data_IF_628208951913
#
_entry.id   IF_628208951913
#
_cell.length_a   1.000
_cell.length_b   1.000
_cell.length_c   1.000
_cell.angle_alpha   90.00
_cell.angle_beta   90.00
_cell.angle_gamma   90.00
#
_symmetry.space_group_name_H-M   'P 1'
#
loop_
_entity.id
_entity.type
_entity.pdbx_description
1 polymer ?
#
# COMPACT_ATOMS: atom_id res chain seq x y z
N UNK A 1 -29.61 10.56 -28.27
CA UNK A 1 -28.47 10.20 -27.39
C UNK A 1 -28.87 9.71 -26.05
N UNK A 2 -28.56 7.92 -26.36
CA UNK A 2 -28.89 7.27 -25.19
C UNK A 2 -27.98 7.74 -23.72
N UNK A 3 -28.43 8.49 -22.70
CA UNK A 3 -27.80 8.29 -21.50
C UNK A 3 -26.95 6.88 -21.01
N UNK A 4 -26.02 6.42 -21.66
CA UNK A 4 -25.00 5.39 -21.07
C UNK A 4 -25.13 5.31 -19.46
N UNK A 5 -26.29 6.06 -18.65
CA UNK A 5 -25.87 6.17 -17.31
C UNK A 5 -27.47 6.58 -17.13
N UNK A 6 -28.12 6.26 -16.00
CA UNK A 6 -29.33 6.73 -15.04
C UNK A 6 -29.02 6.52 -13.93
N UNK A 7 -29.58 7.78 -13.38
CA UNK A 7 -29.51 7.99 -11.94
C UNK A 7 -30.18 6.57 -11.03
N UNK A 8 -31.26 5.57 -11.59
CA UNK A 8 -31.87 4.83 -10.91
C UNK A 8 -30.94 3.31 -11.51
N UNK A 9 -30.18 3.60 -12.12
CA UNK A 9 -29.36 2.15 -12.37
C UNK A 9 -29.13 1.63 -10.72
N UNK A 10 -29.05 0.25 -10.75
CA UNK A 10 -28.19 -0.30 -9.57
C UNK A 10 -26.87 -0.24 -9.35
N UNK A 11 -26.39 -0.10 -8.90
CA UNK A 11 -24.39 0.23 -8.90
C UNK A 11 -24.17 -0.35 -7.60
N UNK A 12 -22.58 -1.12 -8.01
CA UNK A 12 -22.27 -1.54 -6.88
C UNK A 12 -21.38 -0.48 -6.06
N UNK A 13 -21.33 -0.32 -5.04
CA UNK A 13 -20.59 0.61 -4.52
C UNK A 13 -19.18 -0.23 -3.80
N UNK A 14 -18.44 0.40 -4.44
CA UNK A 14 -16.64 -0.38 -3.97
C UNK A 14 -16.62 0.68 -2.52
N UNK A 15 -16.08 0.25 -1.44
CA UNK A 15 -15.47 0.74 -0.26
C UNK A 15 -14.05 1.63 -0.64
N UNK A 16 -13.82 1.76 -1.89
CA UNK A 16 -12.20 2.54 -2.07
C UNK A 16 -12.67 3.34 -3.11
N UNK A 17 -11.49 4.28 -3.04
CA UNK A 17 -11.51 5.16 -3.93
C UNK A 17 -9.98 6.03 -4.24
N UNK A 18 -9.85 6.83 -5.18
CA UNK A 18 -8.80 7.79 -5.14
C UNK A 18 -9.02 9.26 -5.47
N UNK A 19 -8.43 9.77 -5.05
CA UNK A 19 -8.72 11.73 -4.95
C UNK A 19 -7.40 12.31 -5.44
N UNK A 20 -7.12 12.90 -6.67
CA UNK A 20 -5.89 13.58 -6.92
C UNK A 20 -6.34 14.70 -7.97
N UNK A 21 -4.95 15.63 -7.63
CA UNK A 21 -5.10 16.86 -8.48
C UNK A 21 -4.48 16.45 -9.57
N UNK A 22 -4.39 16.57 -10.88
CA UNK A 22 -4.12 16.09 -11.84
C UNK A 22 -3.30 16.89 -12.49
N UNK A 23 -2.67 18.67 -11.95
CA UNK A 23 -1.22 19.42 -11.90
C UNK A 23 -0.43 19.14 -10.75
N UNK A 24 -0.92 18.11 -9.98
CA UNK A 24 0.20 17.47 -8.95
C UNK A 24 0.25 18.71 -7.66
N UNK A 25 -0.73 19.59 -7.79
CA UNK A 25 -0.54 20.43 -6.91
C UNK A 25 -0.70 19.81 -5.43
N UNK A 26 0.02 19.90 -4.31
CA UNK A 26 -0.37 19.46 -3.27
C UNK A 26 -1.40 20.43 -2.58
N UNK A 27 -1.97 19.40 -1.55
CA UNK A 27 -2.57 20.80 -0.61
C UNK A 27 -3.90 19.67 0.61
N UNK A 28 -3.50 20.40 1.34
CA UNK A 28 -4.52 19.60 3.04
C UNK A 28 -6.09 19.66 1.92
N UNK A 29 -6.60 20.05 1.13
CA UNK A 29 -7.81 19.88 0.68
C UNK A 29 -8.21 18.53 0.09
N UNK A 30 -7.05 18.15 -0.57
CA UNK A 30 -7.06 16.44 -1.54
C UNK A 30 -7.00 15.49 0.27
N UNK A 31 -6.51 15.43 1.26
CA UNK A 31 -6.44 15.10 2.29
C UNK A 31 -7.77 14.64 3.08
N UNK A 32 -8.28 15.95 2.86
CA UNK A 32 -10.18 16.39 3.73
C UNK A 32 -10.90 15.91 2.74
N UNK A 33 -11.37 16.00 1.43
CA UNK A 33 -11.36 15.32 0.53
C UNK A 33 -12.23 14.22 0.13
N UNK A 34 -10.66 13.14 1.01
CA UNK A 34 -10.47 11.71 0.73
C UNK A 34 -10.77 11.36 1.94
N UNK A 35 -10.82 12.16 3.00
CA UNK A 35 -11.66 11.51 4.38
C UNK A 35 -13.18 11.63 4.17
N UNK A 36 -13.44 12.41 3.60
CA UNK A 36 -15.32 13.09 3.60
C UNK A 36 -15.44 12.09 2.84
N UNK A 37 -14.75 11.43 2.03
CA UNK A 37 -15.84 10.52 0.78
C UNK A 37 -15.07 9.24 1.53
N UNK A 38 -14.58 9.06 2.18
CA UNK A 38 -14.35 7.63 2.69
C UNK A 38 -15.08 7.76 3.92
N UNK A 39 -15.37 8.84 5.00
CA UNK A 39 -16.79 9.19 5.63
C UNK A 39 -18.34 8.59 5.07
N UNK A 40 -18.23 9.02 3.90
CA UNK A 40 -19.89 8.53 3.21
C UNK A 40 -20.18 7.18 2.79
N UNK A 41 -18.53 6.15 2.96
CA UNK A 41 -18.66 4.94 2.77
C UNK A 41 -18.86 4.12 3.90
N UNK A 42 -18.94 4.55 5.07
CA UNK A 42 -19.44 3.82 6.14
C UNK A 42 -20.45 2.86 6.54
N UNK A 43 -20.87 2.74 5.70
CA UNK A 43 -21.94 1.40 5.76
C UNK A 43 -21.69 0.70 4.38
N UNK A 44 -20.06 0.83 4.04
CA UNK A 44 -19.99 -0.31 3.39
C UNK A 44 -18.75 -1.04 3.98
N UNK A 45 -19.02 -0.71 5.39
CA UNK A 45 -18.01 -1.59 6.80
C UNK A 45 -18.43 -2.38 7.51
N UNK A 46 -18.30 -3.25 8.34
CA UNK A 46 -18.90 -3.41 9.72
C UNK A 46 -18.68 -2.38 10.45
N UNK A 47 -19.57 -2.50 11.70
CA UNK A 47 -19.22 -2.61 12.77
C UNK A 47 -18.75 -3.22 13.93
N UNK A 48 -17.99 -3.66 14.84
CA UNK A 48 -18.22 -4.18 15.86
C UNK A 48 -19.17 -4.10 17.11
N UNK A 49 -18.93 -4.96 17.67
CA UNK A 49 -20.04 -5.09 18.78
C UNK A 49 -19.75 -3.85 20.05
N UNK A 50 -18.78 -3.06 20.51
CA UNK A 50 -18.64 -1.77 20.87
C UNK A 50 -19.11 -0.95 20.17
N UNK A 51 -19.72 -0.95 18.81
CA UNK A 51 -20.29 0.49 18.15
C UNK A 51 -19.35 1.26 18.14
N UNK A 52 -17.86 1.27 17.73
CA UNK A 52 -16.86 2.46 17.55
C UNK A 52 -15.64 1.45 16.36
N UNK A 53 -15.47 0.46 16.88
CA UNK A 53 -14.55 -0.71 15.47
C UNK A 53 -14.98 -0.74 15.04
N UNK A 54 -14.09 -0.46 13.83
CA UNK A 54 -14.89 -0.66 12.46
C UNK A 54 -13.98 -2.01 11.93
N UNK A 55 -13.67 -2.70 10.72
CA UNK A 55 -13.20 -3.52 10.24
C UNK A 55 -12.26 -3.30 9.77
N UNK A 56 -12.10 -1.70 9.61
CA UNK A 56 -10.52 -1.18 9.12
C UNK A 56 -11.09 -0.21 7.83
N UNK A 57 -9.98 0.80 8.00
CA UNK A 57 -10.04 2.16 7.13
C UNK A 57 -8.69 2.31 6.80
N UNK A 58 -8.35 3.28 5.99
CA UNK A 58 -7.01 3.78 5.41
C UNK A 58 -6.75 4.89 4.86
N UNK A 59 -6.11 5.32 4.78
CA UNK A 59 -5.08 6.86 3.22
C UNK A 59 -3.63 5.86 2.91
N UNK A 60 -3.59 6.07 2.00
CA UNK A 60 -1.99 5.50 1.04
C UNK A 60 -2.22 7.65 0.48
N UNK A 61 -1.33 8.22 1.17
CA UNK A 61 -0.58 9.95 0.93
C UNK A 61 0.45 10.07 0.07
N UNK A 62 0.73 10.65 -0.66
CA UNK A 62 2.21 11.99 -0.51
C UNK A 62 2.88 11.67 0.75
N UNK A 63 4.52 11.45 0.48
CA UNK A 63 4.98 11.54 1.81
C UNK A 63 5.39 13.27 1.37
N UNK A 64 4.88 14.40 2.57
CA UNK A 64 5.12 15.41 2.36
C UNK A 64 5.85 15.48 3.35
N UNK A 65 7.21 15.94 2.61
CA UNK A 65 8.61 15.78 3.32
C UNK A 65 8.78 17.14 4.09
N UNK A 66 8.28 17.93 3.43
CA UNK A 66 8.36 19.25 4.89
C UNK A 66 7.68 18.99 5.53
N UNK A 67 6.50 18.50 5.79
CA UNK A 67 5.70 18.73 7.30
C UNK A 67 6.46 17.80 7.75
N UNK A 68 6.86 16.84 7.15
CA UNK A 68 7.34 15.45 8.63
C UNK A 68 9.10 16.11 8.96
N UNK A 69 9.55 16.56 7.43
CA UNK A 69 10.92 17.57 8.25
C UNK A 69 10.61 18.51 9.48
N UNK A 70 9.64 19.16 9.46
CA UNK A 70 9.08 20.12 10.58
C UNK A 70 8.79 19.28 11.63
N UNK A 71 8.31 18.32 11.78
CA UNK A 71 7.39 17.98 12.64
C UNK A 71 8.34 16.79 13.80
N UNK A 72 9.75 16.21 12.74
CA UNK A 72 11.12 15.73 13.54
C UNK A 72 11.27 17.10 14.22
N UNK A 73 12.01 18.29 13.74
CA UNK A 73 12.48 19.54 14.09
C UNK A 73 11.76 20.32 15.33
N UNK A 74 10.34 20.19 15.28
CA UNK A 74 9.95 20.93 16.56
C UNK A 74 9.53 19.98 17.33
N UNK A 75 9.82 18.90 17.07
CA UNK A 75 9.33 17.86 18.52
C UNK A 75 10.46 17.14 19.27
N UNK A 76 11.66 16.92 18.05
CA UNK A 76 13.05 16.71 18.76
C UNK A 76 14.38 17.25 18.78
N UNK A 77 14.06 18.62 17.89
CA UNK A 77 15.41 18.85 17.71
C UNK A 77 16.25 18.49 16.64
N UNK A 78 15.71 17.70 15.93
CA UNK A 78 16.43 16.75 14.80
C UNK A 78 16.00 17.68 13.71
N UNK A 79 17.58 17.72 12.77
CA UNK A 79 17.74 18.45 11.46
C UNK A 79 17.89 17.34 10.33
N UNK A 80 17.09 17.18 9.69
CA UNK A 80 16.88 16.19 8.33
C UNK A 80 17.19 16.79 6.69
N UNK A 81 18.01 16.29 6.43
CA UNK A 81 17.93 16.60 4.79
C UNK A 81 16.96 15.93 4.07
N UNK A 82 16.41 17.10 2.80
CA UNK A 82 15.39 16.49 2.33
C UNK A 82 15.32 15.14 1.20
N UNK A 83 16.14 14.36 1.26
CA UNK A 83 16.47 13.03 0.89
C UNK A 83 16.63 12.32 2.11
N UNK A 84 15.37 11.74 2.26
CA UNK A 84 15.12 10.93 3.49
C UNK A 84 13.27 10.12 3.47
N UNK A 85 13.40 8.84 4.00
CA UNK A 85 12.05 8.13 3.79
C UNK A 85 11.50 8.21 5.40
N UNK A 86 10.42 7.92 5.34
CA UNK A 86 9.40 7.64 6.11
C UNK A 86 8.88 5.88 6.30
N UNK A 87 8.86 5.01 7.59
CA UNK A 87 8.38 4.23 7.29
C UNK A 87 7.95 4.06 8.59
N UNK A 88 6.80 4.09 8.04
CA UNK A 88 5.10 3.82 9.02
C UNK A 88 5.35 2.32 9.72
N UNK A 89 5.76 2.04 11.36
CA UNK A 89 5.73 1.10 11.62
C UNK A 89 4.48 -0.01 12.81
N UNK A 90 4.15 -0.56 12.76
CA UNK A 90 3.44 -1.79 13.19
C UNK A 90 4.44 -2.55 14.02
N UNK A 91 4.18 -2.22 15.64
CA UNK A 91 4.56 -3.21 16.60
C UNK A 91 4.09 -3.46 17.61
N UNK A 92 4.42 -4.21 18.18
CA UNK A 92 3.44 -5.03 19.56
C UNK A 92 4.36 -4.71 20.81
N UNK A 93 5.94 -4.80 20.42
CA UNK A 93 6.69 -4.35 21.26
C UNK A 93 7.12 -2.98 21.89
N UNK A 94 7.80 -2.74 22.36
CA UNK A 94 8.97 -1.28 22.07
C UNK A 94 10.14 -1.17 21.14
N UNK A 95 10.14 0.15 19.99
CA UNK A 95 10.70 -0.17 19.50
C UNK A 95 11.69 -0.17 19.46
N UNK A 96 12.35 0.29 20.99
CA UNK A 96 14.00 0.47 22.15
C UNK A 96 14.67 -1.43 21.52
N UNK A 97 13.52 -2.17 22.04
CA UNK A 97 13.87 -3.43 21.68
C UNK A 97 14.72 -3.92 20.55
N UNK A 98 14.04 -3.64 19.59
CA UNK A 98 14.12 -4.03 17.93
C UNK A 98 15.11 -2.93 17.47
N UNK A 99 15.48 -2.05 17.54
CA UNK A 99 16.54 -1.10 16.73
C UNK A 99 17.63 -1.21 16.54
N UNK A 100 18.57 -2.37 17.46
CA UNK A 100 19.66 -2.62 17.07
C UNK A 100 19.78 -3.77 16.15
N UNK A 101 18.53 -4.53 15.68
CA UNK A 101 18.22 -5.42 14.86
C UNK A 101 17.86 -4.75 13.43
N UNK A 102 17.52 -3.58 13.74
CA UNK A 102 16.51 -2.59 12.33
C UNK A 102 17.52 -2.01 11.89
N UNK A 103 18.41 -1.17 13.14
CA UNK A 103 19.85 -0.37 12.31
C UNK A 103 20.82 -1.15 11.51
N UNK A 104 20.96 -2.23 12.31
CA UNK A 104 22.01 -3.59 11.64
C UNK A 104 21.92 -3.44 10.18
N UNK A 105 20.14 -4.04 9.58
CA UNK A 105 19.81 -4.40 8.48
C UNK A 105 20.16 -3.28 7.71
N UNK A 106 19.30 -1.84 8.38
CA UNK A 106 19.53 -0.36 7.17
C UNK A 106 20.90 -0.72 6.95
N UNK A 107 21.76 -0.44 7.82
CA UNK A 107 23.12 -0.14 7.84
C UNK A 107 23.82 -1.44 6.36
N UNK A 108 23.26 -2.71 6.54
CA UNK A 108 23.49 -3.37 5.21
C UNK A 108 22.94 -3.18 3.79
N UNK A 109 22.27 -2.32 3.91
CA UNK A 109 21.32 -1.47 2.66
C UNK A 109 21.76 -0.36 2.13
N UNK A 110 22.58 0.06 2.62
CA UNK A 110 23.54 1.68 2.66
C UNK A 110 22.14 2.41 2.95
N UNK A 111 21.64 2.37 4.14
CA UNK A 111 20.91 3.63 5.13
C UNK A 111 21.20 3.57 6.45
N UNK A 112 20.52 4.77 6.50
CA UNK A 112 20.84 5.08 8.22
C UNK A 112 19.85 5.11 8.89
N UNK A 113 19.52 4.85 10.16
CA UNK A 113 18.82 5.51 10.87
C UNK A 113 18.50 7.15 11.25
N UNK A 114 18.06 8.00 11.43
CA UNK A 114 17.79 9.03 11.92
C UNK A 114 17.45 9.88 12.63
N UNK A 115 15.93 9.46 12.82
CA UNK A 115 15.18 9.45 14.32
C UNK A 115 13.97 8.41 14.17
N UNK A 116 13.53 8.06 15.06
CA UNK A 116 12.01 7.42 16.07
C UNK A 116 11.40 8.46 16.30
N UNK A 117 10.36 8.90 15.69
CA UNK A 117 9.03 9.15 15.94
C UNK A 117 7.65 8.26 16.80
N UNK A 118 7.55 8.41 17.72
CA UNK A 118 5.81 8.56 18.07
C UNK A 118 4.93 8.97 17.40
N UNK A 119 4.04 8.04 16.58
CA UNK A 119 2.98 8.49 15.76
C UNK A 119 1.80 9.54 16.68
N UNK A 120 1.95 10.73 16.54
CA UNK A 120 0.68 11.09 17.28
C UNK A 120 -0.68 11.02 16.97
N UNK A 121 -1.05 9.78 18.42
CA UNK A 121 -2.14 9.53 18.49
C UNK A 121 -3.59 9.59 19.75
N UNK A 122 -4.84 9.93 19.69
CA UNK A 122 -5.56 10.05 20.36
C UNK A 122 -6.32 8.69 20.67
N UNK A 123 -6.36 7.62 21.47
CA UNK A 123 -6.64 6.30 21.94
C UNK A 123 -7.36 6.10 22.59
N UNK A 124 -8.17 7.62 23.09
CA UNK A 124 -9.82 7.64 23.23
C UNK A 124 -10.82 7.61 22.95
N UNK A 125 -10.60 7.66 21.16
CA UNK A 125 -11.85 7.43 20.18
C UNK A 125 -11.77 6.27 20.02
N UNK A 126 -11.02 5.25 20.36
CA UNK A 126 -10.94 3.91 19.52
C UNK A 126 -11.95 2.97 20.87
N UNK A 127 -12.64 1.86 20.00
CA UNK A 127 -13.25 0.99 20.59
C UNK A 127 -12.70 0.28 21.12
N UNK A 128 -13.43 -0.75 22.17
CA UNK A 128 -12.39 -1.29 23.45
C UNK A 128 -12.04 -2.70 22.23
N UNK A 129 -12.79 -3.07 21.18
CA UNK A 129 -11.98 -4.29 20.41
C UNK A 129 -10.83 -3.50 20.09
N UNK A 130 -10.65 -2.55 19.15
CA UNK A 130 -9.42 -2.25 18.52
C UNK A 130 -8.48 -1.88 19.58
N UNK A 131 -8.93 -0.96 20.63
CA UNK A 131 -7.64 -0.86 21.74
C UNK A 131 -7.22 -1.95 22.08
N UNK A 132 -7.74 -3.01 22.69
CA UNK A 132 -7.14 -4.61 22.87
C UNK A 132 -6.12 -4.94 21.80
N UNK A 133 -5.71 -4.48 20.73
CA UNK A 133 -4.80 -5.45 20.03
C UNK A 133 -4.55 -3.70 18.90
N UNK A 134 -4.17 -2.51 19.47
CA UNK A 134 -3.75 -1.42 19.18
C UNK A 134 -2.14 -1.75 19.33
N UNK A 135 -1.55 -1.94 17.86
CA UNK A 135 -0.42 -2.00 18.06
C UNK A 135 0.68 -0.23 18.63
N UNK A 136 1.99 -0.52 19.19
CA UNK A 136 2.71 0.74 18.83
C UNK A 136 3.13 1.35 17.15
N UNK A 137 2.86 2.60 17.57
CA UNK A 137 3.16 3.62 15.92
C UNK A 137 3.93 3.91 16.20
N UNK A 138 5.35 3.80 14.94
CA UNK A 138 6.53 4.55 15.24
C UNK A 138 6.67 4.92 13.39
N UNK A 139 7.14 6.21 13.51
CA UNK A 139 7.74 6.48 12.20
C UNK A 139 9.24 6.77 12.35
N UNK A 140 10.00 6.33 11.27
CA UNK A 140 11.42 5.92 11.23
C UNK A 140 11.55 6.95 9.87
N UNK A 141 12.36 7.97 10.67
CA UNK A 141 13.24 8.61 10.02
C UNK A 141 14.49 8.15 8.88
N UNK A 142 14.76 7.46 7.61
CA UNK A 142 16.01 7.20 7.19
C UNK A 142 16.56 7.70 5.95
N UNK A 143 17.52 7.85 5.97
CA UNK A 143 18.29 8.64 4.72
C UNK A 143 19.42 8.04 4.15
N UNK A 144 19.91 7.59 3.11
CA UNK A 144 20.57 7.07 2.15
C UNK A 144 22.21 7.37 2.41
N UNK A 145 22.48 6.22 2.59
CA UNK A 145 24.64 6.78 3.02
C UNK A 145 25.39 6.68 1.65
N UNK A 146 24.42 6.43 0.56
CA UNK A 146 25.17 6.59 -0.64
C UNK A 146 25.90 7.84 -1.19
N UNK A 147 26.92 8.11 -1.44
CA UNK A 147 27.69 9.56 -1.98
C UNK A 147 26.85 10.18 -3.00
N UNK A 148 26.05 9.65 -3.95
CA UNK A 148 25.62 9.99 -4.84
C UNK A 148 24.10 9.92 -4.79
N UNK A 149 23.01 10.62 -4.51
CA UNK A 149 21.57 9.80 -4.15
C UNK A 149 20.72 9.96 -5.72
N UNK A 150 20.48 8.53 -5.88
CA UNK A 150 19.57 8.15 -6.87
C UNK A 150 17.98 7.61 -6.25
N UNK A 151 16.91 8.94 -6.30
CA UNK A 151 15.88 7.49 -5.80
C UNK A 151 15.10 6.45 -6.13
N UNK A 152 15.38 5.98 -7.47
CA UNK A 152 15.09 4.60 -7.53
C UNK A 152 16.03 3.63 -6.54
N UNK A 153 17.42 3.91 -6.34
CA UNK A 153 17.92 2.95 -5.71
C UNK A 153 18.02 3.23 -4.43
N UNK A 154 17.59 4.40 -4.16
CA UNK A 154 17.09 4.42 -2.32
C UNK A 154 15.94 3.77 -2.60
N UNK A 155 14.67 3.62 -2.94
CA UNK A 155 13.40 2.90 -2.78
C UNK A 155 13.63 1.61 -2.98
N UNK A 156 14.99 1.04 -3.58
CA UNK A 156 14.98 -0.37 -3.83
C UNK A 156 15.72 -0.86 -2.86
N UNK A 157 16.72 0.06 -1.98
CA UNK A 157 17.16 -0.21 -0.98
C UNK A 157 16.59 -0.25 0.29
N UNK A 158 15.66 0.49 0.49
CA UNK A 158 14.49 0.63 1.48
C UNK A 158 13.37 -0.87 1.06
N UNK A 159 12.84 -0.96 0.14
CA UNK A 159 12.23 -2.27 -0.33
C UNK A 159 13.12 -3.25 0.57
N UNK A 160 14.31 -3.67 -0.05
CA UNK A 160 15.10 -4.87 0.75
C UNK A 160 15.36 -4.50 2.32
N UNK A 161 15.65 -3.37 2.86
CA UNK A 161 15.48 -3.64 3.97
C UNK A 161 14.35 -3.62 5.17
N UNK A 162 13.78 -3.55 4.43
CA UNK A 162 12.01 -3.89 4.87
C UNK A 162 11.82 -5.36 4.91
N UNK A 163 12.03 -5.95 3.14
CA UNK A 163 11.23 -7.46 3.57
C UNK A 163 12.90 -8.12 4.21
N UNK A 164 13.93 -7.76 4.57
CA UNK A 164 14.60 -8.34 5.80
C UNK A 164 14.57 -8.08 6.79
N UNK A 165 14.25 -6.76 7.37
CA UNK A 165 12.98 -6.90 8.74
C UNK A 165 12.55 -7.81 8.77
N UNK A 166 10.93 -7.40 8.14
CA UNK A 166 9.99 -8.32 8.01
C UNK A 166 10.10 -9.80 8.48
N UNK A 167 10.92 -10.19 8.11
CA UNK A 167 11.61 -12.03 7.60
C UNK A 167 12.14 -12.41 9.64
N UNK A 168 12.45 -11.07 10.10
CA UNK A 168 13.01 -11.51 11.17
C UNK A 168 11.82 -11.81 11.74
N UNK A 169 10.54 -11.13 12.12
CA UNK A 169 9.39 -11.50 12.62
C UNK A 169 8.01 -12.37 11.64
N UNK A 170 8.36 -12.77 10.58
CA UNK A 170 7.76 -13.67 9.70
C UNK A 170 6.39 -14.71 10.76
N UNK A 171 6.89 -15.35 12.20
CA UNK A 171 6.35 -16.05 12.82
C UNK A 171 5.37 -15.66 13.58
N UNK A 172 5.87 -14.26 14.08
CA UNK A 172 5.20 -13.66 15.09
C UNK A 172 4.45 -12.47 14.64
N UNK A 173 4.20 -11.58 13.74
CA UNK A 173 3.29 -11.16 13.23
C UNK A 173 3.72 -9.69 14.06
N UNK A 174 4.70 -9.64 14.82
CA UNK A 174 5.22 -8.56 15.91
C UNK A 174 5.45 -7.51 15.21
N UNK A 175 5.38 -7.44 13.98
CA UNK A 175 6.23 -5.83 13.55
C UNK A 175 5.67 -5.83 11.84
N UNK A 176 4.95 -4.77 11.67
CA UNK A 176 4.71 -4.91 10.19
C UNK A 176 4.80 -3.34 9.44
N UNK A 177 5.45 -2.75 8.52
CA UNK A 177 5.99 -1.53 7.67
C UNK A 177 4.29 -1.48 6.98
N UNK A 178 3.53 -0.85 7.83
CA UNK A 178 2.35 0.05 6.57
C UNK A 178 3.30 0.38 5.57
N UNK A 179 4.10 1.00 5.31
CA UNK A 179 5.04 1.96 4.19
C UNK A 179 6.50 2.10 4.63
N UNK A 180 6.81 2.01 3.82
CA UNK A 180 8.37 2.39 4.12
C UNK A 180 9.12 3.28 2.57
N UNK A 181 8.77 4.75 2.68
CA UNK A 181 9.25 4.85 1.17
C UNK A 181 9.44 6.35 1.17
N UNK A 182 10.51 7.20 0.04
CA UNK A 182 10.71 8.39 -0.11
C UNK A 182 9.28 9.29 -0.29
N UNK A 183 8.63 8.43 -0.54
CA UNK A 183 7.58 9.18 -1.75
C UNK A 183 5.72 8.96 -1.65
N UNK A 184 5.49 7.73 -0.68
CA UNK A 184 4.21 7.90 0.01
C UNK A 184 4.66 7.38 1.57
N UNK A 185 3.55 7.92 2.08
CA UNK A 185 2.79 7.11 3.76
C UNK A 185 1.49 6.53 3.61
N UNK A 186 1.29 5.77 4.87
CA UNK A 186 0.38 5.11 5.07
C UNK A 186 -0.14 5.44 6.53
N UNK A 187 -1.62 5.65 6.67
CA UNK A 187 -2.02 5.41 7.87
C UNK A 187 -3.48 5.08 7.89
N UNK A 188 -3.86 3.86 8.68
CA UNK A 188 -4.57 2.73 8.58
C UNK A 188 -4.68 2.26 10.23
N UNK A 189 -5.93 1.56 10.02
CA UNK A 189 -6.09 0.89 11.24
C UNK A 189 -7.81 0.21 10.77
N UNK A 190 -8.04 -0.15 13.06
CA UNK A 190 -9.56 -1.25 13.07
C UNK A 190 -10.35 0.00 13.56
N UNK A 191 -10.80 0.69 12.54
CA UNK A 191 -11.60 2.32 12.91
C UNK A 191 -12.28 2.19 12.27
N UNK A 192 -13.75 3.19 12.62
CA UNK A 192 -14.60 3.79 11.48
C UNK A 192 -13.72 4.82 10.88
N UNK A 193 -14.47 5.31 9.44
CA UNK A 193 -13.86 5.97 8.51
C UNK A 193 -13.82 7.47 9.41
N UNK A 194 -15.08 7.83 10.33
CA UNK A 194 -15.56 8.99 11.10
C UNK A 194 -14.08 9.23 11.78
N UNK A 195 -13.32 8.45 12.52
CA UNK A 195 -12.69 8.47 13.68
C UNK A 195 -10.91 8.78 12.70
N UNK A 196 -10.96 8.30 11.39
CA UNK A 196 -9.20 8.04 10.81
C UNK A 196 -8.44 9.39 11.47
N UNK A 197 -9.41 10.44 11.74
CA UNK A 197 -8.62 12.01 11.52
C UNK A 197 -8.68 12.27 12.87
N UNK A 198 -9.08 12.24 13.93
CA UNK A 198 -9.09 12.29 15.20
C UNK A 198 -8.12 11.01 16.09
N UNK A 199 -8.32 10.29 15.42
CA UNK A 199 -6.88 8.97 15.76
C UNK A 199 -5.55 9.87 15.76
N UNK A 200 -5.30 9.33 14.00
CA UNK A 200 -4.07 9.99 13.51
C UNK A 200 -4.31 11.73 13.77
N UNK A 201 -3.59 12.48 14.73
CA UNK A 201 -3.30 14.05 14.54
C UNK A 201 -2.57 14.63 13.55
N UNK A 202 -1.48 14.14 12.91
CA UNK A 202 -1.04 14.27 11.56
C UNK A 202 -1.93 14.65 10.60
N UNK A 203 -3.08 13.89 10.76
CA UNK A 203 -3.81 14.25 9.54
C UNK A 203 -5.04 15.55 10.05
N UNK A 204 -4.85 16.08 11.56
CA UNK A 204 -5.45 17.40 11.29
C UNK A 204 -4.93 18.44 10.62
N UNK A 205 -3.58 18.59 10.77
CA UNK A 205 -2.65 19.42 10.47
C UNK A 205 -2.85 20.34 9.24
N UNK A 206 -3.61 21.42 9.29
CA UNK A 206 -3.63 22.20 8.02
C UNK A 206 -2.17 21.98 7.56
N UNK A 207 -0.88 21.97 7.65
CA UNK A 207 0.39 21.92 7.19
C UNK A 207 0.86 20.91 6.09
N UNK A 208 0.02 19.65 6.82
CA UNK A 208 -0.05 18.81 5.86
C UNK A 208 -0.60 18.41 4.49
N UNK A 209 0.24 18.30 3.39
CA UNK A 209 -0.76 18.18 1.88
C UNK A 209 0.17 16.83 1.54
N UNK A 210 -0.86 16.76 0.39
CA UNK A 210 -0.97 15.89 -0.73
C UNK A 210 -1.75 16.09 -1.96
N UNK A 211 -0.59 15.43 -2.96
CA UNK A 211 -1.34 15.57 -4.67
C UNK A 211 -2.44 14.66 -4.56
N UNK A 212 -2.08 13.33 -3.80
CA UNK A 212 -2.58 11.86 -4.63
C UNK A 212 -3.29 11.74 -2.55
N UNK A 213 -4.43 10.94 -3.14
CA UNK A 213 -4.72 10.09 -1.99
C UNK A 213 -5.58 8.93 -2.22
N UNK A 214 -5.51 7.81 -2.30
CA UNK A 214 -5.77 6.42 -2.35
C UNK A 214 -6.50 5.75 -0.57
N UNK A 215 -7.71 5.83 -0.72
CA UNK A 215 -8.55 5.42 0.31
C UNK A 215 -9.36 3.97 0.12
N UNK A 216 -9.47 3.32 1.15
CA UNK A 216 -10.16 2.42 1.54
C UNK A 216 -11.09 2.27 3.01
N UNK A 217 -11.78 1.60 2.64
CA UNK A 217 -13.27 1.37 4.03
C UNK A 217 -13.43 -0.07 3.47
N UNK A 218 -12.87 -1.13 4.78
CA UNK A 218 -13.16 -2.40 5.12
C UNK A 218 -11.26 -2.81 4.78
N UNK A 219 -11.10 -4.12 5.19
CA UNK A 219 -10.24 -5.22 5.17
C UNK A 219 -10.63 -6.07 4.41
N UNK A 220 -10.13 -7.46 3.95
CA UNK A 220 -10.00 -7.99 2.95
C UNK A 220 -11.18 -9.34 3.65
N UNK A 221 -12.08 -9.68 3.40
CA UNK A 221 -13.09 -10.51 3.66
C UNK A 221 -13.29 -11.76 4.45
N UNK A 222 -11.96 -12.51 3.21
CA UNK A 222 -11.33 -13.84 3.66
C UNK A 222 -10.53 -13.71 4.94
N UNK A 223 -10.11 -12.85 5.32
CA UNK A 223 -9.32 -12.73 7.08
C UNK A 223 -10.10 -11.74 8.03
N UNK A 224 -9.50 -12.43 9.37
CA UNK A 224 -9.86 -11.85 10.50
C UNK A 224 -9.19 -10.42 10.46
N UNK A 225 -10.36 -9.50 11.11
CA UNK A 225 -10.25 -8.31 11.45
C UNK A 225 -8.47 -8.01 12.23
N UNK A 226 -7.42 -7.33 11.54
CA UNK A 226 -6.18 -6.92 12.15
C UNK A 226 -5.79 -5.74 11.74
N UNK A 227 -4.85 -4.70 12.74
CA UNK A 227 -4.73 -3.54 12.10
C UNK A 227 -3.56 -3.64 10.54
N UNK A 228 -2.74 -4.49 10.43
CA UNK A 228 -2.16 -4.84 9.37
C UNK A 228 -2.96 -4.58 8.47
N UNK A 229 -4.17 -5.51 8.02
CA UNK A 229 -4.24 -5.95 7.26
C UNK A 229 -6.04 -4.99 6.57
N UNK A 230 -5.57 -4.11 7.39
CA UNK A 230 -6.70 -2.72 6.75
C UNK A 230 -5.67 -2.00 5.43
N UNK A 231 -6.67 -1.92 4.71
CA UNK A 231 -6.39 -1.24 3.54
C UNK A 231 -6.31 0.41 3.39
N UNK A 232 -5.24 1.13 2.67
CA UNK A 232 -4.37 0.43 1.60
C UNK A 232 -3.22 -0.13 1.75
N UNK A 233 -3.15 -1.50 1.06
CA UNK A 233 -1.57 -1.46 1.10
C UNK A 233 -0.41 -0.50 0.80
N UNK A 234 0.83 -1.14 0.39
CA UNK A 234 1.51 -0.01 -0.12
C UNK A 234 1.85 0.90 -1.25
N UNK A 235 1.28 0.08 -2.05
CA UNK A 235 1.05 0.33 -3.07
C UNK A 235 -0.51 1.16 -3.70
N UNK A 236 -1.54 -0.29 -3.16
CA UNK A 236 -3.19 -0.21 -3.78
C UNK A 236 -3.57 -0.53 -3.04
N UNK A 237 -5.24 -0.16 -3.42
CA UNK A 237 -6.59 -0.60 -2.82
C UNK A 237 -7.41 -1.57 -3.38
N UNK A 238 -7.80 -2.35 -3.02
CA UNK A 238 -8.65 -2.94 -4.11
C UNK A 238 -10.12 -3.64 -3.24
N UNK A 239 -11.10 -3.65 -4.10
CA UNK A 239 -12.14 -4.69 -4.12
C UNK A 239 -12.74 -5.68 -5.03
N UNK A 240 -12.61 -6.77 -4.87
CA UNK A 240 -13.32 -7.52 -4.92
C UNK A 240 -12.47 -8.88 -4.69
N UNK A 241 -11.99 -9.91 -5.34
CA UNK A 241 -11.91 -11.04 -4.99
C UNK A 241 -10.29 -11.51 -6.71
N UNK A 242 -9.01 -12.04 -5.89
CA UNK A 242 -8.48 -12.74 -6.85
C UNK A 242 -8.83 -14.07 -6.71
N UNK A 243 -9.14 -14.48 -7.31
CA UNK A 243 -9.65 -15.99 -7.81
C UNK A 243 -8.42 -16.91 -8.03
N UNK A 244 -7.60 -16.82 -8.98
CA UNK A 244 -6.18 -17.22 -9.07
C UNK A 244 -5.30 -17.21 -8.32
N UNK A 245 -5.22 -16.79 -6.74
CA UNK A 245 -4.48 -16.39 -6.10
C UNK A 245 -3.74 -17.37 -5.29
N UNK A 246 -4.40 -18.46 -5.09
CA UNK A 246 -3.58 -19.80 -4.83
C UNK A 246 -2.57 -20.34 -5.75
N UNK A 247 -2.95 -20.52 -7.35
CA UNK A 247 -2.33 -20.61 -8.19
C UNK A 247 -1.03 -19.67 -8.14
N UNK A 248 -0.90 -18.76 -8.23
CA UNK A 248 -0.62 -17.12 -8.23
C UNK A 248 0.53 -17.11 -7.43
N UNK A 249 0.28 -17.73 -5.83
CA UNK A 249 1.48 -17.72 -4.83
C UNK A 249 2.02 -19.15 -5.28
N UNK A 250 1.82 -19.95 -5.51
CA UNK A 250 2.11 -21.37 -5.87
C UNK A 250 3.00 -21.02 -7.38
N UNK A 251 2.67 -20.35 -8.15
CA UNK A 251 3.61 -19.82 -9.18
C UNK A 251 4.94 -18.49 -8.62
N UNK A 252 4.88 -18.01 -7.73
CA UNK A 252 5.73 -17.03 -7.27
C UNK A 252 6.91 -17.97 -6.83
N UNK A 253 6.49 -19.17 -6.00
CA UNK A 253 7.23 -19.69 -4.71
C UNK A 253 7.91 -20.53 -5.85
N UNK A 254 7.08 -20.96 -6.80
CA UNK A 254 8.55 -21.91 -8.15
C UNK A 254 8.83 -21.49 -8.85
N UNK A 255 8.66 -20.25 -8.88
CA UNK A 255 9.92 -19.08 -9.46
C UNK A 255 10.65 -18.35 -8.92
N UNK A 256 10.62 -18.46 -7.74
CA UNK A 256 11.31 -17.39 -6.85
C UNK A 256 12.93 -17.72 -6.90
N UNK A 257 13.36 -18.74 -6.96
CA UNK A 257 14.84 -18.79 -7.21
C UNK A 257 15.56 -18.70 -8.77
N UNK A 258 14.66 -18.12 -9.61
CA UNK A 258 14.84 -17.96 -11.41
C UNK A 258 14.12 -16.60 -10.86
N UNK A 259 14.06 -15.50 -10.21
CA UNK A 259 13.85 -14.25 -10.59
C UNK A 259 15.28 -13.53 -10.22
N UNK A 260 15.34 -12.82 -10.77
CA UNK A 260 17.03 -12.23 -11.17
C UNK A 260 16.51 -10.47 -11.51
N UNK A 261 17.50 -9.87 -10.81
CA UNK A 261 17.22 -7.98 -11.27
C UNK A 261 18.21 -7.33 -10.98
N UNK A 262 19.53 -6.86 -12.07
CA UNK A 262 20.75 -6.23 -11.30
C UNK A 262 20.40 -4.72 -10.28
N UNK A 263 18.82 -4.47 -10.13
CA UNK A 263 18.56 -3.96 -8.99
C UNK A 263 18.30 -4.45 -7.89
N UNK A 264 17.78 -5.94 -7.74
CA UNK A 264 17.67 -6.56 -6.58
C UNK A 264 18.53 -7.49 -6.70
N UNK A 265 19.81 -7.84 -6.02
CA UNK A 265 20.68 -8.84 -6.54
C UNK A 265 20.50 -9.78 -5.14
N UNK A 266 19.61 -9.47 -3.93
CA UNK A 266 19.50 -9.95 -2.84
C UNK A 266 18.01 -10.92 -3.06
N UNK A 267 17.06 -10.70 -4.34
CA UNK A 267 15.83 -10.75 -3.86
C UNK A 267 15.85 -12.97 -3.70
N UNK A 268 17.01 -13.32 -4.55
CA UNK A 268 16.42 -15.02 -4.12
C UNK A 268 16.76 -15.30 -2.56
N UNK A 269 17.51 -14.21 -1.63
CA UNK A 269 17.65 -14.58 -0.53
C UNK A 269 16.19 -14.25 0.60
N UNK A 270 15.37 -13.43 -0.03
CA UNK A 270 14.08 -13.71 0.46
C UNK A 270 13.11 -14.64 0.70
N UNK A 271 13.32 -14.98 2.08
CA UNK A 271 12.49 -16.41 2.77
C UNK A 271 10.69 -16.37 1.25
N UNK A 272 10.45 -15.06 1.97
CA UNK A 272 8.91 -15.06 1.02
C UNK A 272 8.81 -13.74 0.47
N UNK A 273 8.52 -13.91 -0.82
CA UNK A 273 8.79 -12.81 -1.71
C UNK A 273 6.91 -12.28 -1.97
N UNK A 274 5.95 -12.97 -1.82
CA UNK A 274 4.42 -12.43 -1.49
C UNK A 274 3.76 -13.21 -0.37
N UNK A 275 2.79 -12.89 0.58
CA UNK A 275 2.47 -13.01 1.34
C UNK A 275 1.68 -14.20 1.02
N UNK A 276 1.44 -15.63 1.61
CA UNK A 276 1.25 -16.87 1.41
C UNK A 276 -0.17 -16.70 2.08
N UNK A 277 -0.22 -16.69 3.29
CA UNK A 277 -1.73 -16.30 4.33
C UNK A 277 -1.97 -15.50 4.49
N UNK A 278 -1.70 -14.41 4.01
CA UNK A 278 -2.79 -12.84 4.38
C UNK A 278 -3.82 -12.74 3.13
N UNK A 279 -4.23 -11.54 3.34
CA UNK A 279 -4.90 -11.55 1.47
C UNK A 279 -4.44 -11.27 0.58
N UNK A 280 -5.00 -11.55 -0.14
CA UNK A 280 -5.14 -11.84 -1.84
C UNK A 280 -4.53 -10.42 -2.37
N UNK A 281 -5.42 -9.35 -2.22
CA UNK A 281 -4.91 -7.85 -2.05
C UNK A 281 -3.48 -7.46 -1.52
N UNK A 282 -3.09 -8.16 -0.63
CA UNK A 282 -1.54 -7.98 0.12
C UNK A 282 -0.55 -8.50 -0.66
N UNK A 283 -0.70 -9.75 -1.25
CA UNK A 283 -0.20 -10.98 -2.10
C UNK A 283 0.13 -10.08 -3.58
N UNK A 284 -1.01 -9.61 -4.01
CA UNK A 284 -1.16 -8.89 -5.41
C UNK A 284 -0.34 -7.23 -5.53
N UNK A 285 -0.21 -6.80 -3.67
CA UNK A 285 0.90 -5.81 -3.78
C UNK A 285 1.95 -6.05 -3.77
N UNK A 286 2.55 -6.65 -3.32
CA UNK A 286 4.07 -7.38 -2.93
C UNK A 286 4.18 -7.90 -4.44
N UNK A 287 3.68 -8.20 -5.51
CA UNK A 287 4.11 -8.66 -6.70
C UNK A 287 4.45 -7.71 -7.60
N UNK A 288 3.55 -6.66 -7.16
CA UNK A 288 3.76 -5.42 -8.01
C UNK A 288 5.04 -4.48 -7.55
N UNK A 289 5.15 -4.67 -6.12
CA UNK A 289 6.34 -4.23 -5.46
C UNK A 289 7.56 -4.44 -6.03
N UNK A 290 7.59 -5.68 -6.12
CA UNK A 290 8.61 -6.56 -6.89
C UNK A 290 9.32 -6.18 -8.33
N UNK A 291 8.17 -6.13 -9.36
CA UNK A 291 8.25 -5.80 -10.48
C UNK A 291 9.26 -4.47 -10.40
N UNK A 292 8.23 -3.20 -9.47
CA UNK A 292 8.73 -1.72 -9.93
C UNK A 292 9.78 -1.69 -9.06
N UNK A 293 10.96 -2.15 -7.91
CA UNK A 293 11.70 -2.65 -7.58
C UNK A 293 12.98 -3.56 -8.19
N UNK A 294 12.23 -4.21 -8.87
CA UNK A 294 13.28 -5.20 -10.66
C UNK A 294 13.31 -4.13 -11.36
N UNK A 295 12.59 -3.11 -11.53
CA UNK A 295 13.03 -2.15 -12.88
C UNK A 295 11.88 -2.06 -13.95
N UNK A 296 10.71 -2.85 -13.42
CA UNK A 296 9.55 -2.71 -14.48
C UNK A 296 8.62 -1.75 -14.00
N UNK A 297 8.24 -0.61 -15.38
CA UNK A 297 7.84 1.19 -14.92
C UNK A 297 5.98 -0.01 -14.37
N UNK A 298 5.72 0.83 -13.81
CA UNK A 298 3.92 0.79 -13.30
C UNK A 298 3.23 0.57 -14.14
N UNK A 299 2.91 1.20 -15.30
CA UNK A 299 2.05 0.70 -16.30
C UNK A 299 2.28 -0.76 -17.20
N UNK A 300 2.98 -0.90 -16.87
CA UNK A 300 3.87 -2.63 -17.34
C UNK A 300 3.60 -3.34 -16.07
N UNK A 301 3.90 -3.41 -15.32
CA UNK A 301 3.97 -3.99 -14.09
C UNK A 301 2.42 -4.45 -13.72
N UNK A 302 1.39 -3.80 -13.80
CA UNK A 302 0.01 -3.79 -13.89
C UNK A 302 -0.72 -4.22 -14.99
N UNK A 303 -0.56 -3.91 -16.41
CA UNK A 303 -0.72 -4.70 -17.81
C UNK A 303 -0.42 -6.41 -17.67
N UNK A 304 0.89 -6.65 -16.91
CA UNK A 304 1.83 -7.96 -16.34
C UNK A 304 0.86 -8.81 -15.60
N UNK A 305 0.55 -8.08 -14.71
CA UNK A 305 -0.61 -9.07 -13.64
C UNK A 305 -1.87 -9.08 -13.46
N UNK A 306 -2.37 -8.34 -14.38
CA UNK A 306 -3.94 -7.95 -14.11
C UNK A 306 -3.99 -7.32 -15.95
N UNK A 307 -3.94 -9.06 -17.21
CA UNK A 307 -3.86 -8.45 -18.41
C UNK A 307 -5.74 -7.96 -18.53
N UNK A 308 -6.03 -7.41 -19.54
CA UNK A 308 -7.47 -7.63 -19.89
C UNK A 308 -7.13 -8.92 -21.12
N UNK A 309 -9.00 -9.39 -20.99
CA UNK A 309 -9.07 -10.93 -21.92
C UNK A 309 -8.87 -10.26 -23.74
N UNK A 310 -7.70 -10.63 -23.92
CA UNK A 310 -6.80 -10.76 -25.03
C UNK A 310 -6.82 -11.39 -26.08
N UNK A 311 -6.90 -12.41 -25.36
CA UNK A 311 -6.81 -13.92 -26.59
C UNK A 311 -7.64 -13.24 -27.62
N UNK A 312 -9.37 -13.32 -27.12
CA UNK A 312 -10.12 -13.32 -28.30
C UNK A 312 -10.51 -12.36 -28.88
N UNK A 313 -10.05 -11.44 -28.31
CA UNK A 313 -10.25 -9.77 -28.96
C UNK A 313 -9.57 -9.71 -30.56
N UNK A 314 -10.42 -9.96 -31.44
CA UNK A 314 -10.20 -10.01 -32.67
C UNK A 314 -9.44 -8.47 -33.20
N UNK A 315 -10.20 -7.41 -32.96
CA UNK A 315 -9.74 -6.27 -33.45
C UNK A 315 -8.68 -5.72 -32.45
N UNK A 316 -8.21 -6.49 -31.45
CA UNK A 316 -6.48 -5.62 -30.68
C UNK A 316 -5.81 -5.76 -31.84
N UNK A 317 -5.07 -4.29 -31.57
CA UNK A 317 -3.64 -3.85 -32.35
C UNK A 317 -2.65 -5.01 -32.07
N UNK A 318 -2.03 -5.34 -33.20
CA UNK A 318 -1.15 -6.81 -33.19
C UNK A 318 -0.15 -6.04 -32.04
N UNK A 319 0.29 -4.86 -32.05
CA UNK A 319 1.68 -4.46 -31.22
C UNK A 319 1.04 -4.27 -29.72
N UNK A 320 -0.08 -4.28 -29.31
CA UNK A 320 -0.73 -4.83 -28.20
C UNK A 320 -1.14 -6.06 -27.91
N UNK A 321 -1.49 -6.98 -28.59
CA UNK A 321 -1.53 -8.34 -28.46
C UNK A 321 -0.29 -8.94 -28.55
N UNK A 322 1.08 -8.44 -29.29
CA UNK A 322 2.16 -8.99 -28.75
C UNK A 322 2.77 -8.40 -27.63
N UNK A 323 2.33 -7.48 -27.13
CA UNK A 323 2.73 -7.26 -25.60
C UNK A 323 2.41 -8.12 -24.75
N UNK A 324 1.22 -8.70 -24.91
CA UNK A 324 0.25 -9.00 -24.36
C UNK A 324 0.57 -10.68 -23.87
N UNK A 325 0.81 -11.29 -25.57
CA UNK A 325 1.76 -12.71 -26.13
C UNK A 325 2.71 -12.69 -25.43
N UNK A 326 3.96 -12.01 -25.43
CA UNK A 326 5.15 -11.74 -24.94
C UNK A 326 5.29 -11.66 -23.50
N UNK A 327 4.52 -11.07 -22.34
CA UNK A 327 4.15 -11.05 -21.02
C UNK A 327 4.12 -12.06 -20.72
N UNK A 328 2.95 -12.94 -21.23
CA UNK A 328 2.00 -14.15 -20.62
C UNK A 328 2.98 -15.42 -20.39
N UNK A 329 4.27 -15.42 -21.35
CA UNK A 329 5.53 -16.01 -21.06
C UNK A 329 6.31 -15.88 -19.61
N UNK A 330 5.99 -15.12 -19.29
CA UNK A 330 6.72 -14.33 -17.98
C UNK A 330 5.92 -14.30 -16.85
N UNK A 331 4.82 -14.08 -17.05
CA UNK A 331 3.71 -14.12 -15.85
C UNK A 331 2.22 -14.16 -15.89
N UNK A 332 1.47 -15.37 -15.32
CA UNK A 332 0.50 -15.58 -15.28
C UNK A 332 -0.77 -14.31 -14.64
N UNK A 333 -1.77 -14.51 -15.33
CA UNK A 333 -2.38 -13.13 -14.85
C UNK A 333 -2.72 -13.43 -13.30
N UNK A 334 -3.32 -12.90 -12.65
CA UNK A 334 -3.82 -12.21 -11.32
C UNK A 334 -5.14 -11.93 -11.40
N UNK A 335 -6.29 -13.04 -11.84
CA UNK A 335 -7.38 -13.21 -12.46
C UNK A 335 -8.40 -12.93 -11.45
N UNK A 336 -9.47 -12.19 -11.71
CA UNK A 336 -10.72 -12.55 -10.55
C UNK A 336 -11.67 -10.86 -10.75
N UNK A 337 -12.47 -11.01 -10.35
CA UNK A 337 -13.69 -9.72 -10.36
C UNK A 337 -12.75 -8.48 -9.85
N UNK A 338 -12.22 -7.48 -10.00
CA UNK A 338 -11.55 -6.64 -9.21
C UNK A 338 -11.34 -4.88 -10.10
N UNK A 339 -11.81 -4.20 -8.47
CA UNK A 339 -11.33 -2.75 -8.93
C UNK A 339 -10.62 -2.47 -7.78
N UNK A 340 -9.30 -1.89 -8.79
CA UNK A 340 -8.11 -1.38 -7.86
C UNK A 340 -8.32 0.04 -7.98
N UNK A 341 -7.38 1.14 -6.99
CA UNK A 341 -6.74 1.99 -7.16
C UNK A 341 -5.67 1.74 -6.66
N UNK A 342 -4.42 2.95 -7.15
CA UNK A 342 -3.17 2.42 -6.49
C UNK A 342 -2.44 3.89 -7.13
N UNK A 343 -1.24 3.61 -5.90
CA UNK A 343 -0.53 5.19 -6.65
C UNK A 343 1.21 4.64 -6.02
N UNK A 344 2.27 5.18 -6.81
CA UNK A 344 3.26 5.05 -6.44
C UNK A 344 4.24 6.09 -5.75
N UNK A 345 3.39 7.42 -5.71
CA UNK A 345 3.67 8.52 -5.04
C UNK A 345 3.42 9.61 -6.21
N UNK A 346 3.64 9.00 -7.53
CA UNK A 346 3.78 9.91 -8.86
C UNK A 346 2.78 9.95 -9.59
N UNK A 347 2.06 8.46 -9.93
CA UNK A 347 0.89 8.22 -10.83
C UNK A 347 -0.21 7.87 -9.79
N UNK A 348 -1.43 8.44 -10.43
CA UNK A 348 -2.57 7.47 -9.55
C UNK A 348 -3.27 7.15 -10.85
N UNK A 349 -3.83 5.86 -10.35
CA UNK A 349 -4.10 4.78 -11.33
C UNK A 349 -5.44 3.91 -10.82
N UNK A 350 -6.56 4.10 -11.74
CA UNK A 350 -7.44 3.25 -11.44
C UNK A 350 -7.43 2.27 -12.81
N UNK A 351 -7.91 1.06 -12.26
CA UNK A 351 -8.25 -0.24 -12.67
C UNK A 351 -9.49 -0.87 -12.45
N UNK A 352 -10.54 -1.43 -13.79
CA UNK A 352 -11.24 -2.53 -13.04
C UNK A 352 -10.66 -3.31 -14.45
N UNK A 353 -11.36 -4.66 -13.77
CA UNK A 353 -11.08 -6.09 -14.25
C UNK A 353 -12.43 -6.63 -14.44
N UNK A 354 -13.21 -6.86 -15.28
CA UNK A 354 -14.66 -7.65 -15.68
C UNK A 354 -14.06 -9.00 -15.97
N UNK A 355 -14.32 -10.55 -15.15
CA UNK A 355 -13.94 -11.52 -15.61
C UNK A 355 -15.22 -12.16 -17.11
N UNK A 356 -14.06 -12.67 -17.62
CA UNK A 356 -14.45 -13.14 -18.85
C UNK A 356 -15.81 -14.07 -18.82
N UNK A 357 -16.03 -14.13 -17.36
CA UNK A 357 -17.73 -14.47 -17.34
C UNK A 357 -18.74 -13.54 -17.48
N UNK A 358 -18.88 -12.27 -17.20
CA UNK A 358 -19.53 -11.32 -17.64
C UNK A 358 -20.42 -10.81 -19.13
N UNK A 359 -19.41 -11.81 -19.99
CA UNK A 359 -20.01 -11.58 -21.46
C UNK A 359 -20.34 -12.76 -22.36
N UNK A 360 -20.64 -13.43 -21.38
CA UNK A 360 -22.09 -14.64 -21.84
C UNK A 360 -22.94 -14.70 -21.18
N UNK A 361 -23.38 -13.67 -20.22
CA UNK A 361 -24.49 -13.70 -20.28
C UNK A 361 -25.53 -12.35 -21.25
N UNK A 362 -25.11 -11.99 -22.38
CA UNK A 362 -25.77 -10.68 -23.11
C UNK A 362 -25.99 -11.37 -24.55
#
# INVERSE_FOLDING_TARGET
>A
MSKLFSKDDFRDNCGFGLIADINGIKSHKIINKSINALRSMTHRGAIGADGKTGDGCGLLLNLDKDFFKNAISEEQGIEISNEFAIGQLFTNNKIESDLSKIEKILKSENLILKAVRPVPVNKDILGTIASSCLPNIYQLYIQSTDKVFYEEKFETNLYQARKLIEEIYLDDEQLYFCSLSSKTIIYKGLMLPDAIQDFYLDLKSSKFESSICVFHQRFSTNTHPRWHLAQPFRLLAHNGEINAIRGNRNWVKARSSKFKSPRLPKIQKFKQLVNETGSDSSALDNMIEILLNGGVKLFRAIRMVMPPAWQNAYLLDPDIRSFHEYNSMHMEPWDGPAGIVMSDGKWAVCCLLYTSDATDDM
#
